data_IF_094166299386
#
_entry.id   IF_094166299386
#
_cell.length_a   1.000
_cell.length_b   1.000
_cell.length_c   1.000
_cell.angle_alpha   90.00
_cell.angle_beta   90.00
_cell.angle_gamma   90.00
#
_symmetry.space_group_name_H-M   'P 1'
#
loop_
_entity.id
_entity.type
_entity.pdbx_description
1 polymer ?
#
# COMPACT_ATOMS: atom_id res chain seq x y z
N UNK A 1 -4.59 -0.31 -10.14
CA UNK A 1 -3.18 0.06 -10.05
C UNK A 1 -2.39 1.58 -10.52
N UNK A 2 -1.81 2.05 -10.05
CA UNK A 2 -1.49 3.42 -10.45
C UNK A 2 0.27 3.38 -10.38
N UNK A 3 0.75 3.69 -11.46
CA UNK A 3 2.58 4.01 -12.16
C UNK A 3 3.19 4.12 -10.59
N UNK A 4 2.78 4.81 -9.87
CA UNK A 4 3.52 5.04 -8.73
C UNK A 4 3.52 3.81 -7.56
N UNK A 5 2.51 3.01 -7.72
CA UNK A 5 2.68 1.65 -6.61
C UNK A 5 3.23 0.67 -7.39
N UNK A 6 3.52 0.87 -8.52
CA UNK A 6 3.76 -0.36 -9.53
C UNK A 6 5.60 -0.07 -9.04
N UNK A 7 5.96 1.48 -9.07
CA UNK A 7 7.57 1.86 -8.98
C UNK A 7 8.12 1.42 -6.95
N UNK A 8 6.93 1.54 -6.09
CA UNK A 8 7.06 1.19 -5.08
C UNK A 8 7.59 -0.51 -4.72
N UNK A 9 6.76 -1.05 -5.52
CA UNK A 9 6.71 -2.19 -5.32
C UNK A 9 8.02 -3.11 -5.91
N UNK A 10 8.48 -2.22 -6.85
CA UNK A 10 9.73 -2.67 -7.82
C UNK A 10 10.83 -2.00 -6.64
N UNK A 11 11.04 -1.13 -5.91
CA UNK A 11 11.66 -0.75 -5.04
C UNK A 11 11.70 -1.60 -3.75
N UNK A 12 10.74 -2.13 -3.64
CA UNK A 12 10.67 -3.16 -1.92
C UNK A 12 11.03 -3.87 -2.39
N UNK A 13 10.83 -4.94 -3.33
CA UNK A 13 11.45 -5.98 -3.97
C UNK A 13 12.98 -5.82 -3.86
N UNK A 14 13.46 -5.15 -4.35
CA UNK A 14 14.98 -4.85 -4.99
C UNK A 14 15.73 -4.60 -3.41
N UNK A 15 15.06 -4.02 -2.67
CA UNK A 15 15.51 -3.57 -1.58
C UNK A 15 15.76 -4.90 -0.43
N UNK A 16 14.77 -5.53 -0.68
CA UNK A 16 14.57 -6.78 0.22
C UNK A 16 15.99 -7.82 -0.50
N UNK A 17 16.01 -7.88 -1.67
CA UNK A 17 16.89 -8.65 -2.42
C UNK A 17 18.42 -8.01 -1.95
N UNK A 18 18.09 -6.86 -2.01
CA UNK A 18 20.21 -6.18 -1.48
C UNK A 18 20.39 -6.72 -0.36
N UNK A 19 19.32 -6.74 0.53
CA UNK A 19 19.43 -6.55 2.10
C UNK A 19 19.78 -8.15 2.40
N UNK A 20 19.75 -9.39 1.35
CA UNK A 20 19.62 -10.55 1.20
C UNK A 20 20.64 -11.11 0.48
N UNK A 21 20.88 -10.60 -0.70
CA UNK A 21 21.73 -11.01 -1.94
C UNK A 21 22.61 -9.91 -2.44
N UNK A 22 23.88 -9.20 -1.25
CA UNK A 22 24.40 -8.73 -1.07
C UNK A 22 25.20 -9.20 -3.18
N UNK A 23 25.02 -8.47 -4.09
CA UNK A 23 25.82 -8.42 -5.35
C UNK A 23 24.48 -8.49 -6.40
N UNK A 24 24.55 -7.63 -7.02
CA UNK A 24 24.14 -7.50 -8.34
C UNK A 24 24.91 -6.66 -8.82
N UNK A 25 26.13 -7.02 -9.92
CA UNK A 25 27.10 -5.36 -11.15
C UNK A 25 25.64 -4.86 -11.47
N UNK A 26 26.35 -3.33 -12.01
CA UNK A 26 24.95 -2.75 -12.33
C UNK A 26 24.26 -2.78 -13.06
N UNK A 27 24.89 -3.75 -14.42
CA UNK A 27 24.15 -4.21 -15.65
C UNK A 27 22.95 -5.43 -15.13
N UNK A 28 23.52 -6.54 -14.36
CA UNK A 28 22.72 -7.46 -13.62
C UNK A 28 21.24 -6.94 -12.82
N UNK A 29 21.10 -5.90 -12.21
CA UNK A 29 20.64 -5.30 -11.02
C UNK A 29 19.57 -4.13 -12.01
N UNK A 30 19.74 -3.79 -13.68
CA UNK A 30 18.84 -3.02 -14.20
C UNK A 30 18.57 -4.25 -14.84
N UNK A 31 18.70 -5.09 -15.18
CA UNK A 31 17.83 -6.32 -15.79
C UNK A 31 17.11 -7.14 -14.64
N UNK A 32 17.59 -7.07 -13.21
CA UNK A 32 16.39 -7.28 -12.40
C UNK A 32 15.66 -6.76 -12.27
N UNK A 33 15.52 -5.96 -12.35
CA UNK A 33 14.56 -4.18 -12.31
C UNK A 33 13.28 -4.81 -13.69
N UNK A 34 14.04 -4.80 -14.28
CA UNK A 34 13.15 -4.86 -15.77
C UNK A 34 12.40 -6.25 -15.78
N UNK A 35 12.73 -7.22 -14.90
CA UNK A 35 12.47 -8.69 -14.71
C UNK A 35 11.47 -8.51 -13.55
N UNK A 36 11.72 -7.65 -12.46
CA UNK A 36 10.17 -7.62 -11.66
C UNK A 36 9.00 -6.54 -11.76
N UNK A 37 10.02 -5.74 -12.80
CA UNK A 37 8.96 -4.61 -12.69
C UNK A 37 7.64 -5.54 -14.14
N UNK A 38 8.51 -5.98 -15.19
CA UNK A 38 7.77 -6.53 -16.00
C UNK A 38 6.50 -7.87 -15.53
N UNK A 39 7.04 -8.24 -14.62
CA UNK A 39 6.75 -9.80 -13.50
C UNK A 39 5.04 -8.51 -12.62
N UNK A 40 5.27 -7.80 -12.31
CA UNK A 40 4.39 -6.86 -11.49
C UNK A 40 3.06 -6.59 -12.54
N UNK A 41 3.62 -5.90 -13.65
CA UNK A 41 2.80 -5.06 -14.54
C UNK A 41 1.67 -5.94 -15.60
N UNK A 42 2.54 -7.20 -15.68
CA UNK A 42 1.80 -8.28 -15.84
C UNK A 42 0.68 -9.36 -14.95
N UNK A 43 1.19 -9.14 -13.59
CA UNK A 43 0.38 -9.67 -13.12
C UNK A 43 -1.00 -8.99 -12.49
N UNK A 44 -0.88 -7.65 -12.97
CA UNK A 44 -2.01 -6.17 -12.55
C UNK A 44 -2.37 -6.03 -13.75
N UNK A 45 -1.97 -6.11 -14.66
CA UNK A 45 -2.92 -5.81 -16.00
C UNK A 45 -4.33 -5.54 -16.27
N UNK A 46 -4.96 -6.85 -15.52
CA UNK A 46 -6.13 -7.11 -15.72
C UNK A 46 -6.57 -6.63 -14.51
N UNK A 47 -6.19 -6.51 -13.28
CA UNK A 47 -6.67 -6.35 -12.42
C UNK A 47 -6.74 -5.17 -11.76
N UNK A 48 -8.21 -4.43 -11.74
CA UNK A 48 -8.08 -3.07 -10.68
C UNK A 48 -8.06 -3.22 -9.20
N UNK A 49 -7.15 -3.10 -8.83
CA UNK A 49 -6.98 -3.05 -7.28
C UNK A 49 -6.48 -1.09 -6.48
N UNK A 50 -8.12 -0.84 -6.15
CA UNK A 50 -7.62 0.16 -5.43
C UNK A 50 -6.81 -0.14 -4.12
N UNK A 51 -5.72 0.67 -4.27
CA UNK A 51 -5.25 0.48 -2.91
C UNK A 51 -5.46 2.08 -1.90
N UNK A 52 -5.68 1.89 -0.94
CA UNK A 52 -5.18 2.71 0.38
C UNK A 52 -4.21 3.15 0.71
N UNK A 53 -3.60 3.70 1.23
CA UNK A 53 -2.79 4.70 1.85
C UNK A 53 -2.84 5.68 2.99
N UNK A 54 -1.91 6.08 3.74
CA UNK A 54 -2.30 6.97 4.85
C UNK A 54 -2.40 8.36 4.68
N UNK A 55 -2.32 8.33 3.28
CA UNK A 55 -2.70 10.38 2.97
C UNK A 55 -4.53 9.56 2.62
N UNK A 56 -4.81 8.98 2.15
CA UNK A 56 -6.67 8.71 2.01
C UNK A 56 -6.88 8.41 3.06
N UNK A 57 -6.54 8.19 4.17
CA UNK A 57 -6.90 8.38 5.72
C UNK A 57 -6.95 9.18 6.18
N UNK A 58 -5.47 10.15 6.49
CA UNK A 58 -5.72 11.34 6.85
C UNK A 58 -6.72 12.23 6.26
N UNK A 59 -6.65 12.27 4.70
CA UNK A 59 -7.66 13.10 3.93
C UNK A 59 -9.37 12.70 4.40
N UNK A 60 -9.48 11.24 4.13
CA UNK A 60 -11.19 10.66 5.30
C UNK A 60 -11.22 11.11 6.45
N UNK A 61 -10.30 11.13 7.55
CA UNK A 61 -10.67 11.74 8.82
C UNK A 61 -10.68 13.22 9.09
N UNK A 62 -10.57 13.74 8.13
CA UNK A 62 -10.64 15.66 8.21
C UNK A 62 -12.05 15.91 7.47
N UNK A 63 -12.69 15.00 5.93
CA UNK A 63 -13.28 15.34 5.41
C UNK A 63 -15.03 15.12 6.01
N UNK A 64 -14.69 13.65 6.25
CA UNK A 64 -15.77 12.93 6.99
C UNK A 64 -15.98 13.15 7.86
N UNK A 65 -15.10 13.44 9.06
CA UNK A 65 -15.30 13.59 10.78
C UNK A 65 -15.15 14.49 11.26
N UNK A 66 -13.87 15.41 10.74
CA UNK A 66 -13.63 17.13 11.01
C UNK A 66 -12.42 16.39 11.87
N UNK A 67 -11.74 15.53 12.13
CA UNK A 67 -10.60 15.10 12.80
C UNK A 67 -9.41 15.16 11.99
N UNK A 68 -7.91 15.80 13.01
CA UNK A 68 -6.79 15.51 12.16
C UNK A 68 -5.79 14.04 13.11
N UNK A 69 -5.41 13.66 11.68
CA UNK A 69 -4.56 12.43 11.92
C UNK A 69 -3.52 12.90 11.48
N UNK A 70 -2.22 12.19 12.32
CA UNK A 70 -1.20 12.00 11.88
C UNK A 70 -0.83 10.92 11.17
N UNK A 71 0.39 10.51 10.41
CA UNK A 71 0.76 9.38 9.65
C UNK A 71 1.05 8.38 10.26
N UNK A 72 1.34 8.47 11.48
CA UNK A 72 1.69 7.71 12.25
C UNK A 72 0.21 6.73 12.74
N UNK A 73 -0.63 7.37 12.95
CA UNK A 73 -2.35 6.88 13.52
C UNK A 73 -2.67 6.11 12.18
N UNK A 74 -2.85 7.32 11.24
CA UNK A 74 -3.25 6.47 9.62
C UNK A 74 -2.87 5.25 9.63
N UNK A 75 -1.16 4.74 9.82
CA UNK A 75 -0.77 3.34 9.40
C UNK A 75 -1.31 2.96 10.37
N UNK A 76 -2.04 3.16 11.39
CA UNK A 76 -2.38 2.18 12.40
C UNK A 76 -3.60 1.64 12.39
N UNK A 77 -4.29 2.87 11.48
CA UNK A 77 -5.64 2.16 11.02
C UNK A 77 -6.10 1.43 9.92
N UNK A 78 -4.86 1.29 9.10
CA UNK A 78 -4.38 1.07 7.78
C UNK A 78 -4.31 -0.43 8.33
N UNK A 79 -3.41 -0.40 9.14
CA UNK A 79 -2.92 -2.21 9.73
C UNK A 79 -3.74 -2.78 10.24
N UNK A 80 -5.07 -2.29 11.26
CA UNK A 80 -6.19 -2.51 11.74
C UNK A 80 -7.06 -3.25 10.91
N UNK A 81 -7.14 -2.48 9.36
CA UNK A 81 -7.80 -2.47 8.51
C UNK A 81 -7.91 -3.96 7.96
N UNK A 82 -6.16 -3.82 7.83
CA UNK A 82 -5.84 -5.21 7.37
C UNK A 82 -5.65 -6.32 7.81
N UNK A 83 -5.39 -6.76 9.30
CA UNK A 83 -5.72 -7.74 10.83
C UNK A 83 -6.89 -8.14 10.50
N UNK A 84 -8.20 -7.16 10.63
CA UNK A 84 -9.50 -7.68 10.67
C UNK A 84 -10.37 -8.14 8.83
N UNK A 85 -9.74 -7.37 8.06
CA UNK A 85 -10.39 -7.53 6.86
C UNK A 85 -10.14 -9.11 6.11
N UNK A 86 -11.63 -9.81 6.37
CA UNK A 86 -11.27 -11.17 5.60
C UNK A 86 -12.05 -10.92 3.87
N UNK A 87 -10.75 -11.46 3.00
CA UNK A 87 -10.28 -11.67 1.76
C UNK A 87 -11.53 -11.42 0.88
N UNK A 88 -12.71 -11.31 0.80
CA UNK A 88 -13.66 -11.91 0.11
C UNK A 88 -14.94 -10.09 -0.07
N UNK A 89 -14.65 -9.37 0.34
CA UNK A 89 -14.96 -8.31 0.00
C UNK A 89 -14.09 -6.81 0.02
N UNK A 90 -13.37 -6.84 -0.18
CA UNK A 90 -12.15 -5.88 -0.39
C UNK A 90 -12.29 -4.53 1.22
N UNK A 91 -11.75 -3.71 0.59
CA UNK A 91 -11.36 -2.45 1.40
C UNK A 91 -12.59 -1.61 1.20
N UNK A 92 -13.52 -0.59 1.22
CA UNK A 92 -14.14 0.56 0.92
C UNK A 92 -13.75 1.69 1.75
N UNK A 93 -14.78 2.86 1.43
CA UNK A 93 -14.85 3.69 2.32
C UNK A 93 -15.47 3.69 3.14
N UNK A 94 -16.25 2.38 3.71
CA UNK A 94 -16.77 2.61 4.83
C UNK A 94 -16.27 1.85 5.59
N UNK A 95 -15.41 0.54 5.43
CA UNK A 95 -14.13 0.34 6.25
C UNK A 95 -13.42 1.14 6.93
N UNK A 96 -13.14 2.20 5.75
CA UNK A 96 -11.83 3.23 6.31
C UNK A 96 -13.00 4.40 7.12
N UNK A 97 -14.27 4.25 7.31
CA UNK A 97 -14.97 5.13 8.34
C UNK A 97 -14.99 4.46 9.20
N UNK A 98 -15.31 3.10 9.33
CA UNK A 98 -15.14 2.51 10.62
C UNK A 98 -14.24 2.48 11.53
N UNK A 99 -13.30 2.29 10.88
CA UNK A 99 -11.73 2.04 11.55
C UNK A 99 -11.57 3.42 12.11
N UNK A 100 -11.85 4.75 11.39
CA UNK A 100 -11.36 5.81 11.87
C UNK A 100 -12.50 6.38 13.43
N UNK A 101 -14.01 5.72 12.72
CA UNK A 101 -14.71 5.67 14.11
C UNK A 101 -14.12 5.00 15.31
N UNK A 102 -14.15 4.00 15.18
CA UNK A 102 -13.28 2.95 16.31
C UNK A 102 -12.31 3.75 16.83
N UNK A 103 -10.90 3.89 16.12
CA UNK A 103 -10.21 4.81 16.65
C UNK A 103 -10.11 6.21 17.51
N UNK A 104 -11.50 6.89 17.27
CA UNK A 104 -11.70 8.35 17.86
C UNK A 104 -12.78 7.87 19.04
N UNK A 105 -13.30 6.83 18.99
CA UNK A 105 -14.62 6.07 19.67
C UNK A 105 -15.58 7.16 19.10
N UNK A 106 -16.19 7.26 18.46
CA UNK A 106 -17.36 8.25 18.35
C UNK A 106 -18.21 7.41 17.32
#
# INVERSE_FOLDING_TARGET
MYKHHINTMVNDVLQGLDKNFKCLEDESALKLEKVVRAGIEKNWKDKIAVTWDVYDVVGRAKEAFGKRLSKKNAKIILDEILDHNDAEYGISWQTIDWEIESFFDI
#
